data_IF_023321139571
#
_entry.id   IF_023321139571
#
_cell.length_a   1.000
_cell.length_b   1.000
_cell.length_c   1.000
_cell.angle_alpha   90.00
_cell.angle_beta   90.00
_cell.angle_gamma   90.00
#
_symmetry.space_group_name_H-M   'P 1'
#
loop_
_entity.id
_entity.type
_entity.pdbx_description
1 polymer ?
#
# COMPACT_ATOMS: atom_id res chain seq x y z
N UNK A 1 21.96 -2.92 -16.84
CA UNK A 1 20.15 -2.99 -17.39
C UNK A 1 19.45 -2.93 -16.35
N UNK A 2 18.93 -1.55 -15.87
CA UNK A 2 17.94 -1.42 -15.15
C UNK A 2 16.50 -1.60 -15.55
N UNK A 3 16.67 -2.79 -15.96
CA UNK A 3 14.86 -2.75 -16.44
C UNK A 3 14.04 -2.24 -15.98
N UNK A 4 12.72 -1.12 -16.08
CA UNK A 4 11.77 -0.90 -15.83
C UNK A 4 10.60 -2.03 -14.56
N UNK A 5 10.98 -2.47 -13.95
CA UNK A 5 10.22 -3.36 -13.44
C UNK A 5 9.03 -2.52 -12.69
N UNK A 6 9.24 -1.28 -12.40
CA UNK A 6 8.28 -0.55 -11.75
C UNK A 6 7.15 0.14 -12.84
N UNK A 7 7.35 0.52 -13.99
CA UNK A 7 6.30 0.82 -14.95
C UNK A 7 5.40 -0.13 -15.73
N UNK A 8 6.09 -1.02 -16.08
CA UNK A 8 5.39 -2.40 -16.70
C UNK A 8 4.30 -2.46 -15.63
N UNK A 9 4.89 -3.32 -14.41
CA UNK A 9 3.85 -3.32 -13.11
C UNK A 9 2.42 -2.09 -12.96
N UNK A 10 3.22 -1.18 -12.62
CA UNK A 10 2.58 -0.07 -12.17
C UNK A 10 1.24 0.28 -13.55
N UNK A 11 1.17 -0.22 -14.76
CA UNK A 11 0.42 -0.66 -15.92
C UNK A 11 -0.53 -1.39 -15.56
N UNK A 12 0.26 -2.76 -15.30
CA UNK A 12 -1.27 -3.85 -15.66
C UNK A 12 -1.36 -3.64 -14.74
N UNK A 13 -1.83 -3.26 -13.28
CA UNK A 13 -2.27 -2.75 -12.56
C UNK A 13 -3.80 -2.16 -12.54
N UNK A 14 -3.07 -1.28 -13.38
CA UNK A 14 -4.33 -0.33 -13.74
C UNK A 14 -5.52 -0.79 -14.86
N UNK A 15 -5.28 -2.17 -15.29
CA UNK A 15 -6.35 -2.83 -16.37
C UNK A 15 -7.58 -3.10 -15.69
N UNK A 16 -8.44 -3.54 -16.12
CA UNK A 16 -9.79 -4.27 -15.65
C UNK A 16 -9.14 -6.49 -16.20
N UNK A 17 -8.17 -6.04 -17.17
CA UNK A 17 -8.46 -7.55 -18.31
C UNK A 17 -8.01 -8.62 -17.30
N UNK A 18 -6.92 -8.63 -15.82
CA UNK A 18 -6.07 -9.49 -14.78
C UNK A 18 -7.50 -9.94 -13.95
N UNK A 19 -8.31 -8.94 -13.71
CA UNK A 19 -8.82 -9.83 -12.17
C UNK A 19 -10.54 -9.26 -12.44
N UNK A 20 -11.15 -8.72 -13.96
CA UNK A 20 -12.49 -8.60 -14.06
C UNK A 20 -12.51 -9.34 -15.64
N UNK A 21 -13.94 -9.36 -16.02
CA UNK A 21 -14.16 -9.46 -17.40
C UNK A 21 -14.46 -8.73 -18.42
N UNK A 22 -13.72 -7.54 -17.93
CA UNK A 22 -13.73 -5.76 -18.55
C UNK A 22 -12.32 -6.09 -19.50
N UNK A 23 -12.44 -4.93 -19.73
CA UNK A 23 -11.14 -4.90 -21.28
C UNK A 23 -10.47 -3.07 -20.75
N UNK A 24 -9.34 -3.62 -20.83
CA UNK A 24 -8.23 -1.86 -20.99
C UNK A 24 -7.85 -1.08 -19.35
N UNK A 25 -7.83 0.20 -19.66
CA UNK A 25 -7.61 0.57 -18.51
C UNK A 25 -8.02 1.42 -17.79
N UNK A 26 -8.44 1.16 -16.58
CA UNK A 26 -9.77 1.46 -15.36
C UNK A 26 -10.40 2.91 -15.36
N UNK A 27 -9.08 3.72 -15.99
CA UNK A 27 -9.72 5.02 -15.87
C UNK A 27 -10.08 5.33 -16.86
N UNK A 28 -10.52 4.93 -18.18
CA UNK A 28 -11.45 5.13 -19.25
C UNK A 28 -12.44 4.72 -19.25
N UNK A 29 -12.97 4.10 -18.04
CA UNK A 29 -14.38 3.39 -17.89
C UNK A 29 -14.84 4.26 -17.07
N UNK A 30 -16.55 4.40 -16.94
CA UNK A 30 -17.21 5.00 -15.71
C UNK A 30 -17.43 3.84 -14.73
N UNK A 31 -17.61 4.60 -13.27
CA UNK A 31 -17.66 3.71 -11.84
C UNK A 31 -18.61 2.99 -12.41
N UNK A 32 -19.77 3.12 -12.67
CA UNK A 32 -20.97 2.64 -13.04
C UNK A 32 -20.99 1.08 -13.87
N UNK A 33 -20.13 1.25 -14.85
CA UNK A 33 -19.76 0.34 -15.48
C UNK A 33 -18.86 -0.57 -14.82
N UNK A 34 -17.85 0.03 -14.27
CA UNK A 34 -16.79 -1.10 -13.64
C UNK A 34 -17.76 -1.96 -12.31
N UNK A 35 -18.82 -1.38 -11.62
CA UNK A 35 -19.71 -2.04 -10.65
C UNK A 35 -20.50 -3.34 -11.15
N UNK A 36 -20.67 -3.36 -12.68
CA UNK A 36 -21.46 -4.07 -13.36
C UNK A 36 -20.63 -5.51 -13.88
N UNK A 37 -19.10 -5.33 -13.55
CA UNK A 37 -17.95 -6.07 -13.83
C UNK A 37 -18.09 -7.78 -13.31
N UNK A 38 -17.88 -8.58 -13.40
CA UNK A 38 -17.49 -9.76 -12.39
C UNK A 38 -16.04 -9.62 -12.43
N UNK A 39 -15.68 -9.60 -11.22
CA UNK A 39 -14.18 -9.39 -10.33
C UNK A 39 -13.83 -11.06 -9.55
N UNK A 40 -14.84 -11.59 -9.93
CA UNK A 40 -14.67 -13.15 -9.01
C UNK A 40 -14.50 -14.40 -9.62
N UNK A 41 -14.97 -14.41 -11.00
CA UNK A 41 -14.58 -15.75 -12.04
C UNK A 41 -13.55 -15.95 -12.72
N UNK A 42 -12.98 -14.78 -12.72
CA UNK A 42 -11.45 -15.24 -12.92
C UNK A 42 -10.43 -16.11 -11.72
N UNK A 43 -10.89 -16.00 -10.65
CA UNK A 43 -10.33 -16.52 -9.45
C UNK A 43 -10.92 -17.89 -8.88
N UNK A 44 -12.12 -18.29 -9.29
CA UNK A 44 -12.89 -18.97 -8.69
C UNK A 44 -14.53 -18.97 -9.81
N UNK A 45 -14.73 -20.30 -9.87
CA UNK A 45 -16.30 -20.90 -10.22
C UNK A 45 -17.19 -20.11 -9.25
N UNK A 46 -16.77 -20.25 -7.78
CA UNK A 46 -17.58 -19.97 -6.96
C UNK A 46 -17.70 -18.48 -6.40
N UNK A 47 -17.63 -17.59 -6.89
CA UNK A 47 -17.26 -16.35 -7.26
C UNK A 47 -17.75 -15.35 -7.90
N UNK A 48 -18.26 -16.51 -8.88
CA UNK A 48 -19.20 -15.59 -10.05
C UNK A 48 -20.32 -14.86 -9.67
N UNK A 49 -20.04 -13.20 -10.22
CA UNK A 49 -21.08 -12.62 -9.45
C UNK A 49 -20.51 -11.23 -8.54
N UNK A 50 -19.60 -11.70 -8.02
CA UNK A 50 -18.67 -10.92 -6.94
C UNK A 50 -18.02 -9.50 -8.00
N UNK A 51 -18.71 -8.19 -8.21
CA UNK A 51 -18.28 -7.00 -8.36
C UNK A 51 -17.20 -6.81 -8.00
N UNK A 52 -16.54 -5.68 -8.17
CA UNK A 52 -15.42 -3.91 -7.98
C UNK A 52 -16.13 -3.63 -6.64
N UNK A 53 -15.52 -3.94 -5.50
CA UNK A 53 -16.27 -3.10 -4.74
C UNK A 53 -15.51 -1.57 -4.67
N UNK A 54 -16.37 -0.56 -4.59
CA UNK A 54 -16.14 0.81 -4.05
C UNK A 54 -15.23 1.21 -2.60
N UNK A 55 -14.53 1.84 -2.79
CA UNK A 55 -13.64 1.95 -1.54
C UNK A 55 -14.66 2.37 -0.39
N UNK A 56 -15.61 3.01 -0.21
CA UNK A 56 -17.00 3.37 0.79
C UNK A 56 -16.83 1.91 1.18
N UNK A 57 -17.60 0.85 0.28
CA UNK A 57 -18.18 -0.37 0.50
C UNK A 57 -17.38 -1.46 1.25
N UNK A 58 -15.82 -1.29 1.00
CA UNK A 58 -14.80 -2.00 1.51
C UNK A 58 -14.95 -1.21 3.06
N UNK A 59 -14.52 0.00 2.99
CA UNK A 59 -14.22 0.69 4.77
C UNK A 59 -15.69 0.65 5.62
N UNK A 60 -16.82 0.65 5.02
CA UNK A 60 -17.77 -0.32 5.66
C UNK A 60 -18.01 -1.15 6.39
N UNK A 61 -17.46 -2.32 5.23
CA UNK A 61 -17.16 -3.76 5.62
C UNK A 61 -16.22 -4.11 6.58
N UNK A 62 -15.21 -3.49 6.61
CA UNK A 62 -14.03 -3.11 7.74
C UNK A 62 -14.73 -3.03 8.97
N UNK A 63 -15.38 -1.97 9.08
CA UNK A 63 -16.08 -1.61 10.70
C UNK A 63 -14.81 -0.78 11.48
N UNK A 64 -14.06 -0.28 10.99
CA UNK A 64 -12.47 0.28 11.72
C UNK A 64 -11.79 -0.96 12.41
N UNK A 65 -12.36 -1.83 12.27
CA UNK A 65 -11.63 -3.46 12.87
C UNK A 65 -10.05 -3.46 12.37
N UNK A 66 -9.47 -2.99 11.14
CA UNK A 66 -8.50 -3.25 10.56
C UNK A 66 -8.30 -1.39 10.33
N UNK A 67 -6.61 -1.31 10.36
CA UNK A 67 -5.59 -0.06 9.13
C UNK A 67 -5.87 -0.56 8.06
N UNK A 68 -5.93 0.73 7.28
CA UNK A 68 -5.53 0.54 5.95
C UNK A 68 -4.40 1.22 5.14
N UNK A 69 -3.58 0.38 4.40
CA UNK A 69 -2.57 0.84 3.84
C UNK A 69 -3.63 1.74 1.91
N UNK A 70 -3.60 2.63 1.78
CA UNK A 70 -3.97 2.82 0.66
C UNK A 70 -2.80 3.41 0.09
N UNK A 71 -2.62 2.56 -1.58
CA UNK A 71 -1.49 2.60 -2.51
C UNK A 71 -2.06 3.53 -3.43
N UNK A 72 -1.93 4.75 -3.39
CA UNK A 72 -2.31 5.81 -4.07
C UNK A 72 -1.84 6.11 -5.47
N UNK A 73 -2.67 5.30 -6.76
CA UNK A 73 -2.45 4.94 -8.02
C UNK A 73 -2.54 6.68 -8.54
N UNK A 74 -1.89 6.62 -9.82
CA UNK A 74 -2.40 8.18 -10.82
C UNK A 74 -3.63 8.04 -11.74
N UNK A 75 -4.51 9.03 -11.22
CA UNK A 75 -5.91 9.47 -11.46
C UNK A 75 -6.93 9.31 -10.31
N UNK A 76 -6.16 8.96 -9.32
CA UNK A 76 -7.50 8.73 -8.08
C UNK A 76 -7.45 10.60 -7.91
N UNK A 77 -8.82 11.13 -7.89
CA UNK A 77 -8.91 12.19 -7.37
C UNK A 77 -8.63 12.34 -5.63
N UNK A 78 -8.20 12.94 -5.31
CA UNK A 78 -7.37 13.28 -3.89
C UNK A 78 -8.04 13.78 -3.19
N UNK A 79 -8.65 15.37 -2.78
CA UNK A 79 -9.95 15.66 -2.75
C UNK A 79 -10.86 14.57 -2.19
N UNK A 80 -11.48 14.54 -3.06
CA UNK A 80 -13.02 13.03 -2.71
C UNK A 80 -12.49 11.65 -1.98
N UNK A 81 -10.69 10.94 -2.12
CA UNK A 81 -10.41 10.23 -1.55
C UNK A 81 -9.87 10.45 0.10
N UNK A 82 -9.81 12.02 0.89
CA UNK A 82 -9.71 12.56 1.53
C UNK A 82 -10.90 12.80 2.54
N UNK A 83 -12.13 13.25 1.45
CA UNK A 83 -13.21 13.45 2.03
C UNK A 83 -13.76 12.16 2.62
N UNK A 84 -13.70 11.22 1.69
CA UNK A 84 -14.57 9.80 2.09
C UNK A 84 -13.82 9.23 3.46
N UNK A 85 -12.57 9.60 3.41
CA UNK A 85 -11.64 8.72 4.76
C UNK A 85 -11.60 9.55 6.07
N UNK A 86 -12.20 10.64 5.78
CA UNK A 86 -12.57 11.71 6.81
C UNK A 86 -14.19 11.24 7.53
N UNK A 87 -15.28 11.16 6.32
CA UNK A 87 -16.54 10.72 6.12
C UNK A 87 -16.78 9.47 7.17
N UNK A 88 -15.61 8.30 7.08
CA UNK A 88 -15.84 6.83 7.72
C UNK A 88 -14.70 6.79 8.45
N UNK A 89 -14.46 7.97 8.93
CA UNK A 89 -13.54 8.08 9.87
C UNK A 89 -12.28 6.98 10.78
N UNK A 90 -11.66 7.26 9.39
CA UNK A 90 -10.38 5.95 9.02
C UNK A 90 -9.29 7.38 9.22
N UNK A 91 -9.13 8.36 9.09
CA UNK A 91 -8.08 9.28 9.11
C UNK A 91 -6.96 9.12 10.10
N UNK A 92 -7.46 8.51 11.36
CA UNK A 92 -6.34 7.85 12.85
C UNK A 92 -5.69 6.56 11.83
N UNK A 93 -6.40 5.65 11.17
CA UNK A 93 -6.00 4.39 10.74
C UNK A 93 -5.84 3.93 9.13
N UNK A 94 -5.66 4.88 8.50
CA UNK A 94 -4.60 5.05 7.49
C UNK A 94 -3.76 5.19 7.23
N UNK A 95 -2.82 5.24 6.46
CA UNK A 95 -1.89 5.78 6.06
C UNK A 95 -1.34 5.44 4.57
N UNK A 96 -1.09 6.46 3.94
CA UNK A 96 -0.91 6.23 2.28
C UNK A 96 0.27 6.30 1.69
N UNK A 97 0.55 5.69 0.24
CA UNK A 97 1.71 6.10 -0.33
C UNK A 97 1.49 6.76 -1.75
N UNK A 98 2.25 7.09 -2.61
CA UNK A 98 1.66 7.63 -3.47
C UNK A 98 2.51 7.27 -4.78
N UNK A 99 1.59 7.37 -6.10
CA UNK A 99 2.31 7.11 -7.49
C UNK A 99 3.75 7.79 -7.88
N UNK A 100 3.05 9.50 -7.18
CA UNK A 100 3.57 10.51 -8.01
C UNK A 100 3.88 11.73 -7.17
N UNK A 101 4.88 12.16 -7.01
CA UNK A 101 5.51 13.29 -6.14
C UNK A 101 4.01 14.60 -6.34
N UNK A 102 3.95 15.21 -7.38
CA UNK A 102 2.32 15.94 -7.31
C UNK A 102 1.27 15.84 -6.54
N UNK A 103 1.21 14.39 -7.01
CA UNK A 103 0.13 13.81 -5.77
C UNK A 103 -0.01 14.02 -4.12
N UNK A 104 1.56 13.33 -3.61
CA UNK A 104 1.72 13.91 -2.68
C UNK A 104 1.46 15.35 -1.98
N UNK A 105 1.65 16.18 -2.92
CA UNK A 105 2.46 17.31 -2.30
C UNK A 105 0.56 17.88 -2.37
N UNK A 106 -0.10 17.53 -3.39
CA UNK A 106 -1.56 17.92 -2.97
C UNK A 106 -2.42 17.60 -1.73
N UNK A 107 -1.68 16.02 -1.48
CA UNK A 107 -2.72 15.46 -0.26
C UNK A 107 -1.87 15.89 0.94
N UNK A 108 -0.78 16.60 1.18
CA UNK A 108 -0.13 17.02 2.40
C UNK A 108 -0.45 18.87 2.47
N UNK A 109 -1.20 18.99 1.38
CA UNK A 109 -1.75 20.15 1.34
C UNK A 109 -3.03 20.68 2.32
N UNK A 110 -3.75 19.33 1.94
CA UNK A 110 -5.34 19.49 2.14
C UNK A 110 -5.32 18.59 3.40
N UNK A 111 -4.21 17.63 3.80
CA UNK A 111 -5.03 16.63 4.65
C UNK A 111 -3.04 16.45 5.66
N UNK A 112 -2.23 17.06 6.06
CA UNK A 112 -1.10 17.45 6.87
C UNK A 112 -1.10 16.29 7.77
N UNK A 113 -2.06 16.37 8.30
CA UNK A 113 -2.25 15.54 9.61
C UNK A 113 -1.86 13.67 9.40
N UNK A 114 -3.04 13.21 8.13
CA UNK A 114 -2.77 12.02 7.68
C UNK A 114 -1.41 11.47 7.56
N UNK A 115 -0.93 10.06 8.21
CA UNK A 115 0.54 9.60 7.77
C UNK A 115 0.50 8.86 6.09
N UNK A 116 1.69 9.19 5.82
CA UNK A 116 2.46 9.55 4.81
C UNK A 116 3.48 8.05 5.23
N UNK A 117 3.55 7.26 3.76
CA UNK A 117 4.51 5.91 4.15
C UNK A 117 5.23 6.17 2.61
N UNK A 118 6.58 6.42 2.80
CA UNK A 118 7.64 6.26 1.47
C UNK A 118 8.05 5.44 1.52
N UNK A 119 8.98 5.02 0.45
CA UNK A 119 9.87 3.95 0.20
C UNK A 119 11.65 4.58 0.15
N UNK A 120 12.52 3.83 0.68
CA UNK A 120 13.82 4.84 0.73
C UNK A 120 14.84 2.98 0.98
N UNK A 121 15.90 3.29 0.38
CA UNK A 121 16.19 1.95 0.53
C UNK A 121 17.84 2.44 1.22
N UNK A 122 17.89 3.44 1.97
CA UNK A 122 19.29 4.04 3.03
C UNK A 122 18.39 5.50 3.58
N UNK A 123 19.44 5.65 4.09
CA UNK A 123 18.89 7.34 5.26
C UNK A 123 19.31 8.41 4.15
N UNK A 124 19.99 8.10 3.47
CA UNK A 124 20.07 9.97 2.28
C UNK A 124 18.72 9.57 1.46
N UNK A 125 17.82 8.68 1.36
CA UNK A 125 17.20 8.24 -0.03
C UNK A 125 15.90 8.85 1.11
N UNK A 126 15.88 8.51 2.60
CA UNK A 126 14.62 9.33 3.06
C UNK A 126 14.72 10.06 3.86
N UNK A 127 16.16 11.02 3.97
CA UNK A 127 15.91 12.56 3.98
C UNK A 127 15.61 13.01 2.94
N UNK A 128 15.97 12.76 1.82
CA UNK A 128 15.09 13.68 0.62
C UNK A 128 13.72 13.46 0.49
N UNK A 129 13.23 12.45 1.33
CA UNK A 129 11.66 12.43 1.23
C UNK A 129 10.96 13.44 2.60
N UNK A 130 12.22 13.56 3.92
CA UNK A 130 11.83 14.39 4.74
C UNK A 130 12.02 15.95 4.19
N UNK A 131 12.63 16.04 3.19
CA UNK A 131 12.63 17.34 3.06
C UNK A 131 11.43 17.67 2.03
N UNK A 132 10.59 16.73 1.81
CA UNK A 132 8.97 17.01 1.24
C UNK A 132 8.09 16.93 1.87
N UNK A 133 8.14 15.68 3.03
CA UNK A 133 6.86 15.14 4.03
C UNK A 133 7.77 14.83 4.94
N UNK A 134 6.84 14.89 6.52
CA UNK A 134 7.31 14.44 7.84
C UNK A 134 6.52 12.67 7.59
N UNK A 135 7.44 12.16 6.97
CA UNK A 135 6.79 10.17 7.11
C UNK A 135 6.60 10.00 8.12
N UNK A 136 5.44 9.09 8.02
CA UNK A 136 5.23 8.36 9.39
C UNK A 136 5.55 7.07 9.69
N UNK A 137 6.30 6.79 7.55
CA UNK A 137 6.48 4.96 7.79
C UNK A 137 7.33 5.41 6.57
N UNK A 138 8.45 4.53 6.82
CA UNK A 138 9.36 3.86 5.45
C UNK A 138 9.50 2.73 5.32
N UNK A 139 8.72 2.15 3.90
CA UNK A 139 9.30 1.03 3.44
C UNK A 139 10.43 0.87 2.51
N UNK A 140 11.09 -0.57 3.27
CA UNK A 140 12.25 -0.60 2.46
C UNK A 140 12.55 -2.27 2.50
N UNK A 141 13.77 -2.86 1.88
CA UNK A 141 14.04 -3.97 1.73
C UNK A 141 14.90 -4.55 3.12
N UNK A 142 14.50 -5.66 3.46
CA UNK A 142 14.69 -6.06 4.74
C UNK A 142 15.63 -6.17 4.80
N UNK A 143 17.21 -6.16 3.88
CA UNK A 143 18.41 -6.31 3.94
C UNK A 143 19.59 -4.64 4.41
N UNK A 144 17.94 -3.55 4.00
CA UNK A 144 18.29 -2.09 4.38
C UNK A 144 18.29 -1.59 5.54
N UNK A 145 17.49 -3.00 6.43
CA UNK A 145 17.16 -2.85 7.84
C UNK A 145 18.23 -2.59 8.56
N UNK A 146 19.40 -1.91 8.68
CA UNK A 146 20.73 -1.76 9.39
C UNK A 146 20.61 -1.34 10.90
N UNK A 147 21.44 -1.50 11.91
CA UNK A 147 21.41 -1.01 13.08
C UNK A 147 21.01 0.70 13.20
N UNK A 148 21.80 1.64 12.32
CA UNK A 148 21.75 2.64 12.03
C UNK A 148 20.71 3.06 11.07
N UNK A 149 20.23 2.81 10.41
CA UNK A 149 19.08 2.61 9.92
C UNK A 149 17.68 3.05 10.67
N UNK A 150 17.81 1.74 11.56
CA UNK A 150 16.83 1.54 12.85
C UNK A 150 17.20 2.84 13.59
N UNK A 151 17.71 3.39 13.79
CA UNK A 151 18.06 4.30 15.14
C UNK A 151 18.04 5.28 14.56
N UNK A 152 18.30 5.75 13.46
CA UNK A 152 17.62 7.45 12.72
C UNK A 152 16.57 7.15 12.57
N UNK A 153 15.71 6.26 12.49
CA UNK A 153 13.86 6.27 11.98
C UNK A 153 13.40 6.52 13.07
N UNK A 154 14.12 5.71 14.35
CA UNK A 154 13.72 5.72 15.74
C UNK A 154 13.81 7.14 16.31
N UNK A 155 14.95 7.87 16.09
CA UNK A 155 15.47 9.23 16.51
C UNK A 155 14.17 10.29 15.67
N UNK A 156 13.94 10.05 14.36
CA UNK A 156 12.55 10.54 13.43
C UNK A 156 11.78 10.43 13.68
N UNK A 157 10.80 9.38 14.73
CA UNK A 157 9.54 8.59 14.94
C UNK A 157 9.05 8.18 13.90
N UNK A 158 9.36 7.58 12.41
CA UNK A 158 9.60 7.10 11.88
C UNK A 158 9.65 5.48 12.22
N UNK A 159 7.94 4.65 11.68
CA UNK A 159 8.19 3.47 11.63
C UNK A 159 8.79 2.45 10.49
N UNK A 160 9.18 1.41 10.92
CA UNK A 160 9.85 0.83 9.66
C UNK A 160 9.22 -0.52 9.05
N UNK A 161 8.45 -0.30 7.46
CA UNK A 161 8.07 -1.49 6.95
C UNK A 161 8.67 -2.57 6.21
N UNK A 162 9.18 -3.82 6.39
CA UNK A 162 9.99 -4.42 5.83
C UNK A 162 8.74 -5.09 4.32
N UNK A 163 9.54 -4.67 3.44
CA UNK A 163 9.33 -5.07 2.27
C UNK A 163 9.13 -6.51 1.88
N UNK A 164 8.43 -7.60 2.22
CA UNK A 164 8.51 -8.86 2.07
C UNK A 164 7.71 -9.70 1.24
N UNK A 165 7.45 -8.99 0.23
CA UNK A 165 6.16 -9.46 -0.98
C UNK A 165 7.14 -10.91 -1.53
N UNK A 166 6.39 -12.08 -1.62
CA UNK A 166 6.73 -13.05 -2.86
C UNK A 166 7.97 -13.56 -1.75
N UNK A 167 8.31 -13.11 -0.41
CA UNK A 167 9.29 -13.56 0.24
C UNK A 167 9.06 -15.59 0.67
N UNK A 168 10.30 -15.75 0.88
CA UNK A 168 11.09 -17.22 1.48
C UNK A 168 10.62 -17.81 2.62
N UNK A 169 10.18 -18.57 3.36
CA UNK A 169 10.54 -18.93 4.92
C UNK A 169 11.53 -18.09 5.12
N UNK A 170 12.95 -18.13 4.59
CA UNK A 170 14.20 -17.94 4.94
C UNK A 170 14.03 -15.97 5.25
N UNK A 171 13.51 -15.72 4.87
CA UNK A 171 13.14 -14.61 4.56
C UNK A 171 11.81 -13.71 5.63
N UNK A 172 11.14 -14.32 5.93
CA UNK A 172 10.19 -14.52 6.98
C UNK A 172 11.08 -14.82 7.85
N UNK A 173 12.20 -15.38 8.65
CA UNK A 173 12.37 -15.54 9.68
C UNK A 173 13.33 -14.33 9.55
N UNK A 174 14.23 -13.98 8.85
CA UNK A 174 14.96 -12.95 9.13
C UNK A 174 14.18 -11.86 9.30
N UNK A 175 12.77 -11.12 9.24
CA UNK A 175 12.26 -10.30 9.45
C UNK A 175 11.73 -10.82 10.77
N UNK A 176 11.68 -11.71 11.25
CA UNK A 176 11.07 -11.99 12.73
C UNK A 176 12.37 -10.97 13.99
N UNK A 177 13.65 -12.02 13.15
CA UNK A 177 14.63 -11.23 13.77
C UNK A 177 15.18 -9.60 13.87
N UNK A 178 14.95 -9.15 12.70
CA UNK A 178 15.23 -8.26 12.38
C UNK A 178 14.46 -6.92 12.99
N UNK A 179 12.94 -7.34 13.73
CA UNK A 179 12.07 -7.03 14.07
C UNK A 179 11.29 -5.51 13.85
N UNK A 180 10.92 -5.47 12.67
CA UNK A 180 10.69 -4.26 12.07
C UNK A 180 9.22 -3.92 12.67
N UNK A 181 8.67 -2.58 12.34
CA UNK A 181 7.27 -2.23 13.10
C UNK A 181 6.16 -2.81 11.96
N UNK A 182 6.40 -2.64 10.89
CA UNK A 182 5.43 -3.99 10.47
C UNK A 182 6.20 -4.56 8.86
N UNK A 183 5.47 -5.12 8.45
CA UNK A 183 5.59 -6.76 7.33
C UNK A 183 4.73 -6.01 6.18
N UNK A 184 5.44 -6.12 4.99
CA UNK A 184 4.45 -5.76 4.18
C UNK A 184 4.37 -6.91 2.79
N UNK A 185 3.77 -8.54 3.32
CA UNK A 185 3.55 -9.59 2.90
C UNK A 185 2.40 -10.26 1.80
N UNK A 186 2.66 -11.07 1.22
CA UNK A 186 1.61 -11.50 0.44
C UNK A 186 1.06 -12.72 0.80
N UNK A 187 1.48 -13.62 2.04
CA UNK A 187 1.66 -14.62 2.45
C UNK A 187 1.02 -14.81 4.45
N UNK A 188 0.32 -13.65 4.91
CA UNK A 188 0.17 -13.51 6.17
C UNK A 188 0.29 -14.72 6.78
N UNK A 189 -0.88 -15.55 6.38
CA UNK A 189 -0.98 -17.07 7.22
C UNK A 189 0.36 -17.96 7.25
N UNK A 190 1.16 -17.75 6.21
CA UNK A 190 2.65 -18.38 6.82
C UNK A 190 3.42 -17.79 7.69
N UNK A 191 3.56 -16.01 7.63
CA UNK A 191 4.13 -15.45 8.20
C UNK A 191 3.79 -15.97 9.76
N UNK A 192 2.67 -15.86 10.05
CA UNK A 192 2.45 -15.81 11.46
C UNK A 192 2.12 -17.50 12.00
N UNK A 193 2.35 -18.39 11.25
CA UNK A 193 2.87 -19.61 11.63
C UNK A 193 4.22 -20.88 11.93
N UNK A 194 5.01 -19.03 11.21
CA UNK A 194 6.27 -19.29 11.27
C UNK A 194 6.88 -18.35 12.61
N UNK A 195 6.09 -17.68 12.86
CA UNK A 195 6.26 -16.35 14.08
C UNK A 195 5.91 -17.31 15.27
N UNK A 196 4.83 -18.33 15.19
CA UNK A 196 4.55 -19.08 16.32
C UNK A 196 5.45 -20.21 16.60
N UNK A 197 5.63 -20.64 16.03
CA UNK A 197 7.26 -21.93 15.43
C UNK A 197 8.42 -21.33 16.70
N UNK A 198 8.85 -20.16 16.49
CA UNK A 198 9.77 -20.01 17.55
C UNK A 198 9.26 -19.27 19.27
#
# INVERSE_FOLDING_TARGET
RLRSRGLGDVYKRQTLDRTTNGKGPIQDMLSKDIEKLDAGSWFSSRFIGIHVPRIAEMLDTLQGKAHIFFDVKRGTPIKDLITLVRQKGYENKSFFWFADSEMLKEFIKIAPEMKIKVNASNIAALEKWMKICTPAYVETDILNITPQFKEFCKSNHIKIMAAIQNASEKEYKKAIEVHPDLVNLDRPELFIKILHQE
#
